data_IF_295768821516
#
_entry.id   IF_295768821516
#
_cell.length_a   1.000
_cell.length_b   1.000
_cell.length_c   1.000
_cell.angle_alpha   90.00
_cell.angle_beta   90.00
_cell.angle_gamma   90.00
#
_symmetry.space_group_name_H-M   'P 1'
#
loop_
_entity.id
_entity.type
_entity.pdbx_description
1 polymer ?
#
# COMPACT_ATOMS: atom_id res chain seq x y z
N UNK A 1 -59.66 -54.73 26.16
CA UNK A 1 -59.49 -54.23 24.50
C UNK A 1 -58.88 -53.02 24.41
N UNK A 2 -57.71 -53.47 24.54
CA UNK A 2 -56.76 -52.31 24.39
C UNK A 2 -56.36 -52.52 23.05
N UNK A 3 -56.30 -51.41 22.08
CA UNK A 3 -55.26 -50.98 20.84
C UNK A 3 -54.43 -49.93 20.93
N UNK A 4 -53.27 -50.32 21.09
CA UNK A 4 -52.30 -49.04 20.86
C UNK A 4 -51.24 -49.57 19.75
N UNK A 5 -51.41 -48.41 19.02
CA UNK A 5 -50.69 -48.36 17.68
C UNK A 5 -49.94 -47.12 17.76
N UNK A 6 -48.57 -47.39 18.20
CA UNK A 6 -47.00 -46.74 17.78
C UNK A 6 -46.67 -46.39 16.83
N UNK A 7 -46.80 -45.69 15.62
CA UNK A 7 -45.83 -45.69 14.81
C UNK A 7 -44.94 -44.48 15.09
N UNK A 8 -44.46 -44.43 15.53
CA UNK A 8 -42.56 -43.58 15.43
C UNK A 8 -42.18 -43.65 14.16
N UNK A 9 -42.34 -42.74 13.33
CA UNK A 9 -40.99 -42.75 11.83
C UNK A 9 -40.08 -41.76 12.40
N UNK A 10 -38.74 -41.96 12.55
CA UNK A 10 -37.62 -41.30 12.96
C UNK A 10 -37.20 -41.48 11.88
N UNK A 11 -37.60 -40.27 10.68
CA UNK A 11 -36.94 -39.57 9.46
C UNK A 11 -35.75 -38.96 10.54
N UNK A 12 -34.36 -39.17 10.28
CA UNK A 12 -32.97 -38.82 10.58
C UNK A 12 -32.88 -38.23 9.30
N UNK A 13 -32.76 -36.83 9.21
CA UNK A 13 -32.52 -36.29 8.10
C UNK A 13 -31.03 -36.03 8.36
N UNK A 14 -29.94 -37.07 7.85
CA UNK A 14 -28.95 -36.75 7.93
C UNK A 14 -28.34 -35.69 6.87
N UNK A 15 -28.27 -34.84 7.28
CA UNK A 15 -27.55 -33.36 6.61
C UNK A 15 -26.11 -34.02 6.74
N UNK A 16 -25.56 -34.52 5.49
CA UNK A 16 -24.71 -34.27 4.51
C UNK A 16 -23.96 -32.97 4.55
N UNK A 17 -23.01 -32.83 5.38
CA UNK A 17 -22.13 -31.38 5.38
C UNK A 17 -21.15 -31.96 4.73
N UNK A 18 -21.17 -31.71 3.26
CA UNK A 18 -20.16 -31.67 2.79
C UNK A 18 -19.11 -30.71 2.85
N UNK A 19 -18.29 -31.16 4.05
CA UNK A 19 -16.97 -30.78 4.13
C UNK A 19 -16.03 -30.21 2.97
N UNK A 20 -16.27 -29.12 2.13
CA UNK A 20 -15.79 -28.44 1.24
C UNK A 20 -14.39 -28.19 1.84
N UNK A 21 -13.53 -28.75 1.27
CA UNK A 21 -11.86 -28.96 1.70
C UNK A 21 -11.81 -27.70 1.55
N UNK A 22 -10.80 -26.90 2.53
CA UNK A 22 -10.25 -25.95 2.73
C UNK A 22 -9.03 -25.87 1.25
N UNK A 23 -9.49 -24.69 0.52
CA UNK A 23 -8.49 -25.07 -0.60
C UNK A 23 -7.21 -24.38 0.26
N UNK A 24 -5.98 -24.84 0.06
CA UNK A 24 -5.03 -24.08 0.45
C UNK A 24 -4.04 -23.75 -0.68
N UNK A 25 -3.71 -22.44 -0.35
CA UNK A 25 -2.72 -21.30 -0.79
C UNK A 25 -1.53 -21.64 -0.41
N UNK A 26 -0.58 -21.95 -1.45
CA UNK A 26 1.00 -21.92 -0.67
C UNK A 26 1.79 -20.75 -1.78
N UNK A 27 2.94 -20.21 -1.76
CA UNK A 27 3.69 -19.36 -2.12
C UNK A 27 5.16 -19.89 -2.25
N UNK A 28 5.83 -19.72 -3.26
CA UNK A 28 7.00 -20.13 -3.73
C UNK A 28 7.74 -18.56 -4.27
N UNK A 29 9.12 -17.97 -3.83
CA UNK A 29 9.28 -16.94 -3.59
C UNK A 29 10.88 -17.30 -4.61
N UNK A 30 11.22 -16.42 -5.61
CA UNK A 30 12.65 -16.53 -6.24
C UNK A 30 13.07 -15.21 -6.00
N UNK A 31 14.44 -14.89 -5.44
CA UNK A 31 14.65 -13.37 -5.65
C UNK A 31 16.19 -13.65 -5.76
N UNK A 32 16.60 -12.42 -7.15
CA UNK A 32 18.37 -12.33 -7.15
C UNK A 32 18.37 -11.53 -6.96
N UNK A 33 19.46 -10.44 -6.76
CA UNK A 33 20.17 -9.33 -6.32
C UNK A 33 21.73 -8.94 -6.49
N UNK A 34 21.74 -8.39 -7.32
CA UNK A 34 23.49 -8.11 -7.39
C UNK A 34 23.56 -6.80 -7.27
N UNK A 35 24.34 -5.92 -6.16
CA UNK A 35 24.60 -5.00 -5.88
C UNK A 35 26.28 -4.51 -5.57
N UNK A 36 26.52 -3.52 -6.61
CA UNK A 36 27.74 -2.89 -6.57
C UNK A 36 27.90 -1.55 -6.32
N UNK A 37 28.87 -1.18 -4.41
CA UNK A 37 29.15 -0.26 -3.81
C UNK A 37 30.74 -0.10 -3.87
N UNK A 38 30.85 1.09 -4.54
CA UNK A 38 32.04 2.06 -3.89
C UNK A 38 32.42 3.58 -3.93
N UNK A 39 33.15 3.88 -3.15
CA UNK A 39 34.04 4.92 -2.83
C UNK A 39 35.01 5.66 -3.27
N UNK A 40 34.76 7.12 -3.21
CA UNK A 40 36.13 7.68 -4.42
C UNK A 40 36.81 8.89 -3.28
N UNK A 41 37.55 9.16 -2.43
CA UNK A 41 38.17 10.09 -2.21
C UNK A 41 39.02 10.91 -3.00
N UNK A 42 38.58 12.36 -2.74
CA UNK A 42 39.05 13.31 -4.08
C UNK A 42 39.86 14.04 -2.73
N UNK A 43 41.50 14.64 -3.15
CA UNK A 43 41.49 15.97 -2.39
C UNK A 43 41.17 16.90 -3.02
N UNK A 44 39.67 17.18 -3.21
CA UNK A 44 39.45 18.53 -3.96
C UNK A 44 39.21 19.52 -2.70
N UNK A 45 39.11 20.84 -3.70
CA UNK A 45 38.37 21.51 -2.36
C UNK A 45 37.37 22.17 -2.52
N UNK A 46 36.08 21.27 -3.41
CA UNK A 46 35.12 21.32 -3.38
C UNK A 46 34.41 20.18 -2.95
N UNK A 47 34.57 18.92 -3.70
CA UNK A 47 34.03 17.87 -2.91
C UNK A 47 35.64 16.91 -2.50
N UNK A 48 34.40 15.95 -1.45
CA UNK A 48 35.88 15.45 -0.72
C UNK A 48 35.77 14.20 -0.84
N UNK A 49 34.36 13.66 -1.41
CA UNK A 49 34.24 12.05 -1.47
C UNK A 49 33.22 11.93 -2.60
N UNK A 50 33.14 11.16 -3.35
CA UNK A 50 32.18 10.22 -3.70
C UNK A 50 31.68 8.73 -3.87
N UNK A 51 30.45 8.43 -2.84
CA UNK A 51 29.78 7.28 -2.98
C UNK A 51 28.89 6.72 -4.26
N UNK A 52 29.43 5.22 -4.72
CA UNK A 52 28.38 5.57 -6.07
C UNK A 52 27.88 3.98 -5.67
N UNK A 53 26.82 4.10 -6.35
CA UNK A 53 25.67 2.37 -5.97
C UNK A 53 25.26 2.07 -7.37
N UNK A 54 24.88 0.77 -7.38
CA UNK A 54 24.42 0.05 -8.61
C UNK A 54 24.09 -0.88 -8.46
N UNK A 55 22.58 -1.34 -8.03
CA UNK A 55 21.54 -2.58 -7.67
C UNK A 55 21.18 -2.95 -8.93
N UNK A 56 20.88 -4.06 -9.15
CA UNK A 56 19.81 -4.74 -10.01
C UNK A 56 19.09 -5.80 -9.61
N UNK A 57 17.95 -5.79 -9.57
CA UNK A 57 17.07 -6.80 -8.90
C UNK A 57 16.15 -7.27 -9.25
N UNK A 58 15.93 -9.07 -9.05
CA UNK A 58 14.32 -9.91 -10.24
C UNK A 58 13.90 -10.50 -8.73
N UNK A 59 12.47 -10.26 -8.71
CA UNK A 59 12.00 -10.90 -7.70
C UNK A 59 10.80 -11.30 -8.59
N UNK A 60 10.65 -12.97 -7.89
CA UNK A 60 9.48 -13.38 -8.55
C UNK A 60 8.58 -14.12 -7.25
N UNK A 61 7.22 -14.06 -7.25
CA UNK A 61 6.33 -14.29 -6.37
C UNK A 61 5.34 -15.66 -6.90
N UNK A 62 5.34 -16.75 -6.76
CA UNK A 62 4.39 -17.70 -7.66
C UNK A 62 3.23 -18.18 -6.18
N UNK A 63 2.03 -17.75 -6.47
CA UNK A 63 0.58 -18.38 -5.82
C UNK A 63 0.70 -19.75 -6.82
N UNK A 64 0.03 -20.63 -6.03
CA UNK A 64 -0.40 -22.04 -6.33
C UNK A 64 -1.52 -22.42 -5.70
N UNK A 65 -2.52 -23.38 -6.13
CA UNK A 65 -3.11 -23.88 -4.82
C UNK A 65 -3.57 -25.48 -5.22
N UNK A 66 -3.51 -25.89 -3.97
CA UNK A 66 -3.14 -27.35 -3.63
C UNK A 66 -4.77 -28.23 -3.61
N UNK A 67 -5.62 -28.25 -4.95
CA UNK A 67 -6.68 -29.28 -4.38
C UNK A 67 -6.38 -30.50 -3.87
N UNK A 68 -6.95 -30.67 -2.92
CA UNK A 68 -6.90 -31.80 -2.62
C UNK A 68 -7.64 -33.08 -2.95
N UNK A 69 -6.82 -34.05 -4.11
CA UNK A 69 -7.48 -35.03 -4.84
C UNK A 69 -8.35 -35.98 -4.16
N UNK A 70 -9.83 -35.53 -4.60
CA UNK A 70 -10.93 -36.49 -4.56
C UNK A 70 -10.36 -37.82 -5.36
N UNK A 71 -10.73 -38.90 -4.45
CA UNK A 71 -10.07 -40.03 -4.45
C UNK A 71 -11.53 -40.28 -5.80
N UNK A 72 -11.33 -41.07 -6.80
CA UNK A 72 -11.65 -42.24 -7.91
C UNK A 72 -13.09 -42.44 -7.61
N UNK A 73 -14.08 -41.25 -8.47
CA UNK A 73 -15.46 -41.55 -8.01
C UNK A 73 -15.51 -41.15 -10.00
N UNK A 74 -15.57 -42.03 -11.05
CA UNK A 74 -15.56 -41.64 -12.24
C UNK A 74 -16.61 -41.04 -12.59
N UNK A 75 -16.40 -39.61 -13.31
CA UNK A 75 -17.38 -38.81 -14.06
C UNK A 75 -16.41 -38.05 -14.45
N UNK A 76 -15.92 -38.00 -16.20
CA UNK A 76 -15.32 -37.24 -16.82
C UNK A 76 -15.48 -35.57 -16.50
N UNK A 77 -15.74 -34.75 -15.34
CA UNK A 77 -15.73 -33.52 -15.77
C UNK A 77 -14.46 -33.05 -15.87
N UNK A 78 -14.08 -32.07 -16.66
CA UNK A 78 -12.70 -31.54 -17.42
C UNK A 78 -12.54 -30.74 -16.16
N UNK A 79 -12.12 -30.90 -14.76
CA UNK A 79 -11.19 -30.11 -13.82
C UNK A 79 -10.45 -29.79 -14.69
N UNK A 80 -10.73 -28.00 -14.42
CA UNK A 80 -9.85 -26.82 -15.38
C UNK A 80 -8.88 -26.49 -14.12
N UNK A 81 -7.57 -27.18 -14.14
CA UNK A 81 -6.36 -26.76 -13.35
C UNK A 81 -6.06 -25.19 -13.42
N UNK A 82 -6.47 -24.68 -12.47
CA UNK A 82 -5.97 -22.91 -12.04
C UNK A 82 -4.63 -22.71 -12.33
N UNK A 83 -4.44 -21.88 -13.58
CA UNK A 83 -2.79 -21.73 -13.53
C UNK A 83 -2.41 -20.76 -12.47
N UNK A 84 -1.33 -21.02 -11.92
CA UNK A 84 -0.22 -20.27 -11.00
C UNK A 84 -0.76 -18.68 -10.90
N UNK A 85 -0.88 -17.89 -10.05
CA UNK A 85 -0.44 -16.60 -10.33
C UNK A 85 0.78 -16.27 -9.88
N UNK A 86 1.64 -14.91 -11.16
CA UNK A 86 2.67 -15.20 -10.87
C UNK A 86 2.99 -13.16 -10.88
N UNK A 87 3.98 -13.06 -9.72
CA UNK A 87 4.16 -11.89 -9.56
C UNK A 87 5.53 -11.61 -9.41
N UNK A 88 5.99 -10.44 -10.61
CA UNK A 88 7.35 -9.96 -11.07
C UNK A 88 7.59 -8.94 -10.68
N UNK A 89 8.46 -8.60 -10.33
CA UNK A 89 9.12 -7.21 -9.75
C UNK A 89 10.71 -7.50 -10.34
N UNK A 90 11.03 -6.61 -11.51
CA UNK A 90 12.29 -6.43 -11.63
C UNK A 90 12.52 -4.53 -11.63
N UNK A 91 13.77 -4.54 -10.87
CA UNK A 91 14.42 -2.72 -10.55
C UNK A 91 15.98 -2.73 -11.03
N UNK A 92 16.14 -2.06 -11.71
CA UNK A 92 17.70 -1.40 -11.41
C UNK A 92 17.59 0.42 -11.20
N UNK A 93 18.82 0.36 -10.01
CA UNK A 93 19.06 1.46 -9.33
C UNK A 93 20.15 1.88 -9.27
N UNK A 94 21.00 2.94 -9.85
CA UNK A 94 21.64 3.87 -9.49
C UNK A 94 21.88 5.15 -8.47
N UNK A 95 22.65 4.83 -7.39
CA UNK A 95 22.75 5.94 -6.50
C UNK A 95 24.17 6.75 -6.93
N UNK A 96 24.30 8.15 -6.46
CA UNK A 96 25.84 8.21 -6.30
C UNK A 96 25.22 9.40 -5.05
N UNK A 97 26.53 9.80 -4.52
CA UNK A 97 26.16 11.01 -3.74
C UNK A 97 27.80 11.86 -3.53
N UNK A 98 27.75 13.09 -3.16
CA UNK A 98 28.66 13.74 -2.83
C UNK A 98 28.98 14.24 -1.60
N UNK A 99 30.02 14.54 -0.97
CA UNK A 99 30.56 14.67 0.14
C UNK A 99 31.26 16.14 -0.52
N UNK A 100 30.03 17.47 -0.13
CA UNK A 100 30.92 18.20 -0.33
C UNK A 100 31.07 19.44 1.32
N UNK A 101 31.30 18.91 2.43
CA UNK A 101 31.74 19.22 3.56
C UNK A 101 32.33 20.37 3.63
N UNK A 102 33.03 21.09 4.56
CA UNK A 102 34.26 21.85 5.09
C UNK A 102 34.19 22.15 6.88
N UNK A 103 35.05 22.53 6.65
CA UNK A 103 35.66 23.05 8.26
C UNK A 103 34.37 23.64 9.05
N UNK A 104 33.03 23.85 8.66
CA UNK A 104 32.35 24.97 9.22
C UNK A 104 31.15 24.13 9.09
N UNK A 105 30.83 22.95 8.31
CA UNK A 105 29.67 22.04 7.84
C UNK A 105 29.83 20.77 7.40
N UNK A 106 28.99 19.75 7.73
CA UNK A 106 28.73 18.88 6.67
C UNK A 106 27.96 18.69 5.91
N UNK A 107 27.93 18.40 4.97
CA UNK A 107 27.16 18.61 3.21
C UNK A 107 27.25 17.22 2.61
N UNK A 108 25.95 17.43 1.85
CA UNK A 108 26.06 15.81 1.06
C UNK A 108 24.59 16.35 -0.08
N UNK A 109 25.61 16.00 -1.31
CA UNK A 109 24.44 15.92 -2.61
C UNK A 109 24.29 14.65 -2.84
N UNK A 110 22.94 14.14 -2.89
CA UNK A 110 22.27 12.40 -3.35
C UNK A 110 21.26 13.20 -4.76
N UNK A 111 22.23 11.50 -5.56
CA UNK A 111 21.01 11.70 -7.02
C UNK A 111 20.79 10.30 -6.79
N UNK A 112 19.10 9.62 -6.97
CA UNK A 112 19.29 8.01 -7.21
C UNK A 112 18.32 8.22 -8.61
N UNK A 113 18.14 7.05 -9.11
CA UNK A 113 17.57 6.59 -10.58
C UNK A 113 17.26 5.25 -10.35
N UNK A 114 16.36 4.86 -10.08
CA UNK A 114 15.14 3.71 -10.14
C UNK A 114 14.57 3.79 -11.30
N UNK A 115 14.23 2.43 -11.91
CA UNK A 115 13.79 2.06 -13.54
C UNK A 115 12.84 0.51 -12.56
N UNK A 116 11.90 0.46 -12.13
CA UNK A 116 11.34 -0.69 -12.04
C UNK A 116 9.79 -0.99 -13.24
N UNK A 117 9.98 -2.51 -13.31
CA UNK A 117 8.79 -3.27 -14.06
C UNK A 117 7.86 -4.03 -13.34
N UNK A 118 6.84 -3.96 -12.54
CA UNK A 118 6.32 -4.97 -12.15
C UNK A 118 4.62 -5.25 -13.28
N UNK A 119 4.41 -6.94 -12.96
CA UNK A 119 4.08 -7.31 -13.48
C UNK A 119 2.53 -8.34 -12.77
N UNK A 120 1.57 -8.98 -12.69
CA UNK A 120 1.08 -10.19 -12.67
C UNK A 120 0.40 -10.53 -14.07
N UNK A 121 0.75 -12.14 -13.97
CA UNK A 121 0.55 -12.99 -15.00
C UNK A 121 0.03 -14.00 -14.01
N UNK A 122 -0.97 -14.66 -15.10
CA UNK A 122 -1.97 -15.51 -14.23
C UNK A 122 -3.21 -15.42 -14.82
N UNK A 123 -4.05 -16.57 -14.38
CA UNK A 123 -5.66 -16.29 -14.61
C UNK A 123 -6.31 -15.68 -13.94
N UNK A 124 -5.60 -15.07 -12.43
CA UNK A 124 -5.81 -14.61 -11.11
C UNK A 124 -5.30 -13.17 -11.31
N UNK A 125 -4.49 -12.41 -12.61
CA UNK A 125 -3.85 -11.42 -12.70
C UNK A 125 -4.78 -10.10 -12.34
N UNK A 126 -4.88 -9.23 -11.47
CA UNK A 126 -5.38 -8.34 -10.94
C UNK A 126 -4.47 -6.84 -11.38
N UNK A 127 -3.70 -6.93 -12.35
CA UNK A 127 -2.70 -5.79 -12.53
C UNK A 127 -1.68 -6.17 -13.94
N UNK A 128 -2.28 -5.30 -14.68
CA UNK A 128 -1.33 -5.45 -16.09
C UNK A 128 -0.14 -4.71 -15.70
N UNK A 129 0.92 -4.57 -16.43
CA UNK A 129 1.79 -4.54 -16.60
C UNK A 129 2.75 -3.02 -16.55
N UNK A 130 2.73 -2.55 -15.47
CA UNK A 130 3.09 -1.28 -15.01
C UNK A 130 4.83 -0.95 -14.92
N UNK A 131 5.37 0.43 -15.26
CA UNK A 131 6.35 0.44 -14.91
C UNK A 131 6.53 2.11 -14.04
N UNK A 132 7.58 2.18 -13.46
CA UNK A 132 7.86 3.23 -12.11
C UNK A 132 9.42 3.73 -12.45
N UNK A 133 9.27 5.05 -13.48
CA UNK A 133 10.66 5.56 -13.19
C UNK A 133 11.07 6.46 -12.06
N UNK A 134 11.70 6.73 -11.26
CA UNK A 134 12.30 8.04 -10.35
C UNK A 134 13.57 8.48 -10.55
N UNK A 135 13.55 10.22 -10.48
CA UNK A 135 14.79 10.65 -10.46
C UNK A 135 14.85 11.57 -9.37
N UNK A 136 15.83 11.05 -8.09
CA UNK A 136 15.95 11.95 -7.18
C UNK A 136 16.95 12.79 -6.55
N UNK A 137 16.80 13.89 -6.78
CA UNK A 137 17.55 14.64 -5.68
C UNK A 137 17.31 15.28 -4.45
N UNK A 138 18.68 14.91 -3.64
CA UNK A 138 18.49 15.22 -2.29
C UNK A 138 20.04 16.37 -1.92
N UNK A 139 19.78 17.23 -0.73
CA UNK A 139 20.68 17.83 -0.15
C UNK A 139 20.52 17.51 1.09
N UNK A 140 21.67 16.98 1.41
CA UNK A 140 21.68 17.31 3.48
C UNK A 140 22.78 18.02 3.95
N UNK A 141 22.68 18.91 5.09
CA UNK A 141 23.35 19.62 5.71
C UNK A 141 23.48 19.78 7.41
N UNK A 142 24.42 19.31 7.69
CA UNK A 142 24.18 19.19 9.17
C UNK A 142 25.38 20.84 9.58
N UNK A 143 25.05 21.48 10.81
CA UNK A 143 25.86 22.28 11.23
C UNK A 143 25.93 22.46 13.20
N UNK A 144 26.77 22.27 13.55
CA UNK A 144 27.63 23.08 15.00
C UNK A 144 27.47 24.35 15.18
N UNK A 145 27.05 25.12 15.94
CA UNK A 145 27.09 26.63 16.26
C UNK A 145 26.87 26.66 17.57
N UNK A 146 27.85 27.30 18.48
CA UNK A 146 28.06 27.71 19.86
C UNK A 146 27.06 27.40 20.68
N UNK A 147 25.86 27.73 20.24
CA UNK A 147 24.54 27.67 20.86
C UNK A 147 23.74 26.30 20.81
N UNK A 148 23.71 25.47 19.88
CA UNK A 148 23.21 24.63 19.03
C UNK A 148 23.17 24.12 17.78
N UNK A 149 22.60 22.99 17.27
CA UNK A 149 23.02 22.57 16.26
C UNK A 149 21.67 22.60 14.92
N UNK A 150 22.10 22.10 14.05
CA UNK A 150 20.66 22.75 13.13
C UNK A 150 21.36 21.55 11.65
N UNK A 151 20.27 20.33 11.78
CA UNK A 151 20.57 19.98 10.66
C UNK A 151 19.02 19.98 9.53
N UNK A 152 19.24 20.09 7.92
CA UNK A 152 18.61 20.62 7.55
C UNK A 152 18.32 19.24 6.05
N UNK A 153 17.38 18.90 5.76
CA UNK A 153 17.38 17.87 4.64
C UNK A 153 16.25 18.66 3.42
N UNK A 154 16.79 18.26 2.30
CA UNK A 154 15.59 18.47 0.99
C UNK A 154 15.93 17.32 0.28
N UNK A 155 14.19 17.25 -0.53
CA UNK A 155 14.67 16.24 -1.71
C UNK A 155 13.34 16.45 -2.53
N UNK A 156 13.93 16.52 -3.72
CA UNK A 156 13.26 16.54 -5.04
C UNK A 156 13.36 15.65 -5.86
N UNK A 157 11.48 15.01 -5.76
CA UNK A 157 11.68 13.68 -7.00
C UNK A 157 10.79 13.73 -8.60
N UNK A 158 11.51 13.48 -9.22
CA UNK A 158 10.76 13.30 -10.66
C UNK A 158 9.99 11.93 -10.80
N UNK A 159 9.13 11.78 -11.09
CA UNK A 159 8.48 10.53 -10.94
C UNK A 159 7.48 10.09 -12.07
N UNK A 160 7.85 9.06 -13.04
CA UNK A 160 7.18 8.85 -14.33
C UNK A 160 6.40 7.33 -14.27
N UNK A 161 5.21 7.75 -13.88
CA UNK A 161 4.70 6.28 -14.38
C UNK A 161 3.63 5.43 -15.02
N UNK A 162 3.73 4.41 -15.40
CA UNK A 162 2.99 4.08 -17.02
C UNK A 162 1.97 3.02 -16.47
N UNK A 163 1.46 2.45 -16.82
CA UNK A 163 0.35 1.51 -16.47
C UNK A 163 -1.08 1.25 -17.41
N UNK A 164 -2.00 0.49 -16.88
CA UNK A 164 -3.22 0.32 -17.59
C UNK A 164 -4.27 0.17 -16.54
N UNK A 165 -5.60 0.08 -16.82
CA UNK A 165 -6.40 -0.62 -16.29
C UNK A 165 -7.53 -1.27 -17.35
N UNK A 166 -7.90 -2.67 -17.15
CA UNK A 166 -8.81 -3.38 -18.19
C UNK A 166 -10.16 -3.15 -17.08
N UNK A 167 -11.18 -2.67 -18.17
CA UNK A 167 -12.57 -2.48 -17.54
C UNK A 167 -13.62 -3.97 -17.82
N UNK A 168 -13.87 -4.72 -16.62
CA UNK A 168 -13.81 -6.05 -17.17
C UNK A 168 -15.43 -6.17 -17.52
N UNK A 169 -15.96 -5.02 -17.69
CA UNK A 169 -17.22 -5.24 -18.32
C UNK A 169 -17.47 -5.36 -19.79
N UNK A 170 -16.22 -4.50 -20.64
CA UNK A 170 -16.25 -4.22 -22.15
C UNK A 170 -15.02 -5.06 -22.38
N UNK A 171 -14.07 -5.57 -21.66
CA UNK A 171 -12.68 -5.78 -22.07
C UNK A 171 -11.60 -4.66 -22.44
N UNK A 172 -12.13 -3.30 -22.19
CA UNK A 172 -11.91 -2.39 -23.15
C UNK A 172 -10.38 -1.83 -22.71
N UNK A 173 -9.06 -1.45 -22.69
CA UNK A 173 -8.42 -1.11 -21.86
C UNK A 173 -7.51 0.27 -22.09
N UNK A 174 -7.88 0.68 -20.82
CA UNK A 174 -6.88 2.40 -20.36
C UNK A 174 -5.67 2.47 -20.23
N UNK A 175 -5.04 3.43 -20.87
CA UNK A 175 -3.57 3.76 -20.98
C UNK A 175 -3.67 4.63 -20.12
N UNK A 176 -2.74 4.99 -18.84
CA UNK A 176 -2.54 6.14 -18.24
C UNK A 176 -0.81 5.75 -17.92
N UNK A 177 -0.37 7.52 -18.19
CA UNK A 177 1.07 8.09 -17.79
C UNK A 177 1.19 9.73 -16.77
N UNK A 178 1.37 9.16 -16.24
CA UNK A 178 1.06 9.93 -14.72
C UNK A 178 3.00 10.82 -14.38
N UNK A 179 3.37 12.08 -14.86
CA UNK A 179 4.23 12.44 -14.83
C UNK A 179 4.31 13.54 -13.73
N UNK A 180 4.92 13.54 -12.58
CA UNK A 180 4.61 14.80 -11.78
C UNK A 180 6.10 14.52 -10.59
N UNK A 181 5.88 15.95 -9.76
CA UNK A 181 7.48 15.80 -9.40
C UNK A 181 6.58 15.72 -7.51
N UNK A 182 7.21 15.32 -6.88
CA UNK A 182 7.73 15.51 -5.47
C UNK A 182 8.16 16.53 -4.65
N UNK A 183 8.02 17.17 -3.43
CA UNK A 183 9.10 17.83 -2.69
C UNK A 183 9.35 17.60 -1.21
N UNK A 184 10.17 17.06 -0.55
CA UNK A 184 9.99 17.15 0.83
C UNK A 184 11.16 17.81 1.79
N UNK A 185 10.92 18.28 2.69
CA UNK A 185 12.07 18.76 3.35
C UNK A 185 11.80 18.69 4.85
N UNK A 186 13.25 18.48 5.87
CA UNK A 186 12.91 18.43 6.86
C UNK A 186 14.49 19.27 7.96
N UNK A 187 13.86 20.14 9.30
CA UNK A 187 14.54 20.37 9.72
C UNK A 187 14.86 20.06 11.07
N UNK A 188 16.20 20.43 11.68
CA UNK A 188 16.11 19.57 13.28
C UNK A 188 16.91 20.58 13.79
N UNK A 189 16.64 20.97 15.01
CA UNK A 189 17.36 21.69 16.10
C UNK A 189 17.64 21.09 17.33
N UNK A 190 18.90 20.98 17.41
CA UNK A 190 19.34 20.33 19.06
C UNK A 190 20.12 21.38 19.94
N UNK A 191 19.83 21.53 21.08
CA UNK A 191 20.40 22.19 21.91
C UNK A 191 21.03 21.23 23.10
N UNK A 192 21.67 21.45 23.68
CA UNK A 192 22.54 21.35 25.36
C UNK A 192 21.70 22.09 26.27
N UNK A 193 20.85 21.93 27.24
CA UNK A 193 20.66 22.86 28.29
C UNK A 193 21.38 23.01 29.12
N UNK A 194 22.31 21.77 29.30
CA UNK A 194 23.00 21.63 30.69
C UNK A 194 24.02 20.35 30.15
N UNK A 195 25.15 20.17 30.72
CA UNK A 195 26.31 18.80 31.19
C UNK A 195 25.19 17.28 31.01
N UNK A 196 24.21 17.25 31.06
CA UNK A 196 23.29 16.11 31.33
C UNK A 196 21.90 16.23 30.78
N UNK A 197 21.37 17.13 29.96
CA UNK A 197 20.38 17.20 29.01
C UNK A 197 20.41 17.90 27.98
N UNK A 198 20.07 17.39 27.01
CA UNK A 198 19.66 17.90 25.74
C UNK A 198 18.28 17.78 25.42
N UNK A 199 17.56 18.87 24.27
CA UNK A 199 16.66 18.61 23.41
C UNK A 199 16.72 18.74 22.17
N UNK A 200 16.25 17.86 21.31
CA UNK A 200 16.56 17.66 19.88
C UNK A 200 14.52 18.14 19.67
N UNK A 201 14.43 18.91 18.52
CA UNK A 201 12.98 19.75 18.02
C UNK A 201 13.23 19.41 16.53
N UNK A 202 12.50 18.95 15.85
CA UNK A 202 12.38 18.61 14.60
C UNK A 202 10.79 18.65 13.88
N UNK A 203 11.14 19.06 12.39
CA UNK A 203 9.73 19.09 11.83
C UNK A 203 10.11 18.55 10.32
N UNK A 204 9.25 17.92 9.78
CA UNK A 204 9.34 17.18 8.30
C UNK A 204 8.00 17.23 7.71
N UNK A 205 8.09 17.96 7.08
CA UNK A 205 6.73 17.39 5.28
C UNK A 205 7.24 16.55 4.51
N UNK A 206 6.88 15.42 4.19
CA UNK A 206 7.50 15.04 2.69
C UNK A 206 6.05 14.15 2.65
N UNK A 207 6.30 14.18 1.09
CA UNK A 207 5.48 14.08 -0.15
C UNK A 207 5.38 13.02 -0.76
N UNK A 208 4.58 12.43 -0.95
CA UNK A 208 4.57 10.70 -1.79
C UNK A 208 3.31 10.87 -2.59
N UNK A 209 3.72 10.19 -4.44
CA UNK A 209 3.14 9.88 -5.18
C UNK A 209 2.44 8.40 -4.76
N UNK A 210 1.11 8.35 -4.91
CA UNK A 210 0.91 7.01 -5.18
C UNK A 210 1.51 5.75 -6.05
N UNK A 211 1.72 4.82 -5.47
CA UNK A 211 2.55 3.97 -5.96
C UNK A 211 1.40 3.19 -7.46
N UNK A 212 2.23 2.07 -7.99
CA UNK A 212 1.94 1.32 -9.44
C UNK A 212 0.75 0.33 -8.97
N UNK A 213 0.58 0.18 -7.84
CA UNK A 213 -0.19 -0.85 -7.38
C UNK A 213 -1.30 -0.48 -6.51
N UNK A 214 -1.08 0.93 -5.85
CA UNK A 214 -2.76 1.78 -5.66
C UNK A 214 -3.34 2.55 -6.76
N UNK A 215 -2.45 2.47 -7.97
CA UNK A 215 -3.24 3.59 -9.12
C UNK A 215 -3.55 2.56 -9.75
N UNK A 216 -3.16 1.22 -10.41
CA UNK A 216 -3.39 0.30 -11.35
C UNK A 216 -4.00 -1.06 -10.89
N UNK A 217 -3.82 -1.55 -10.04
CA UNK A 217 -5.06 -2.50 -9.62
C UNK A 217 -6.34 -2.38 -9.91
N UNK A 218 -6.69 -3.85 -10.47
CA UNK A 218 -8.06 -4.52 -10.65
C UNK A 218 -8.16 -5.62 -10.69
N UNK A 219 -9.01 -6.05 -9.98
CA UNK A 219 -9.27 -7.60 -10.32
C UNK A 219 -9.43 -8.67 -9.05
N UNK A 220 -10.06 -9.79 -8.65
CA UNK A 220 -10.26 -10.33 -7.91
C UNK A 220 -8.56 -10.80 -7.33
N UNK A 221 -7.96 -10.64 -6.20
CA UNK A 221 -6.92 -11.52 -5.28
C UNK A 221 -7.76 -12.58 -4.22
N UNK A 222 -7.26 -14.02 -5.09
CA UNK A 222 -7.93 -15.32 -4.15
C UNK A 222 -7.16 -15.60 -3.20
N UNK A 223 -6.01 -14.69 -2.81
CA UNK A 223 -5.53 -15.41 -1.71
C UNK A 223 -5.25 -14.97 -0.83
N UNK A 224 -6.84 -13.41 -1.18
CA UNK A 224 -6.90 -12.68 0.22
C UNK A 224 -8.69 -12.63 -0.12
N UNK A 225 -9.12 -13.31 -0.72
CA UNK A 225 -10.49 -13.14 -1.06
C UNK A 225 -11.28 -12.24 -1.25
N UNK A 226 -10.27 -11.43 -1.68
CA UNK A 226 -10.97 -9.31 -2.31
C UNK A 226 -10.93 -9.35 -3.62
N UNK A 227 -11.63 -8.78 -4.06
CA UNK A 227 -11.57 -7.65 -5.24
C UNK A 227 -10.53 -6.32 -4.92
N UNK A 228 -9.90 -6.20 -5.68
CA UNK A 228 -9.07 -4.79 -5.32
C UNK A 228 -8.65 -4.17 -6.46
N UNK A 229 -8.83 -3.02 -5.93
CA UNK A 229 -9.50 -2.23 -7.22
C UNK A 229 -8.51 -0.76 -6.19
N UNK A 230 -7.22 -0.33 -7.71
CA UNK A 230 -7.00 0.72 -7.49
C UNK A 230 -7.63 2.68 -8.13
N UNK A 231 -6.83 3.32 -8.12
CA UNK A 231 -7.24 4.46 -8.62
C UNK A 231 -6.28 4.97 -9.19
N UNK A 232 -6.62 5.58 -10.66
CA UNK A 232 -5.34 6.49 -11.69
C UNK A 232 -5.44 7.58 -11.54
N UNK A 233 -6.53 8.30 -10.00
CA UNK A 233 -6.70 10.04 -9.87
C UNK A 233 -6.17 9.79 -8.57
N UNK A 234 -5.88 9.16 -7.73
CA UNK A 234 -5.32 9.40 -6.43
C UNK A 234 -3.81 10.64 -6.80
N UNK A 235 -4.16 11.34 -5.44
CA UNK A 235 -3.51 13.10 -5.19
C UNK A 235 -2.34 12.05 -4.30
N UNK A 236 -1.10 12.94 -4.16
CA UNK A 236 -0.04 13.14 -3.88
C UNK A 236 -0.40 13.21 -2.60
N UNK A 237 0.22 12.05 -1.54
CA UNK A 237 -0.27 11.87 -0.05
C UNK A 237 1.14 13.15 0.75
N UNK A 238 0.80 13.93 1.93
CA UNK A 238 1.65 14.61 2.18
C UNK A 238 1.53 14.80 3.94
N UNK A 239 2.21 13.95 4.61
CA UNK A 239 2.63 13.84 5.82
C UNK A 239 3.90 14.90 6.54
N UNK A 240 2.96 15.94 7.36
CA UNK A 240 3.58 16.94 8.22
C UNK A 240 3.75 16.48 9.83
N UNK A 241 5.74 15.92 10.03
CA UNK A 241 5.73 15.27 11.25
C UNK A 241 6.51 16.58 12.28
N UNK A 242 6.00 16.69 13.38
CA UNK A 242 6.93 17.78 14.07
C UNK A 242 6.96 16.49 15.59
N UNK A 243 8.36 16.98 16.29
CA UNK A 243 8.81 16.10 17.70
C UNK A 243 9.64 16.87 18.14
N UNK A 244 9.61 16.65 19.51
CA UNK A 244 10.13 16.99 20.61
C UNK A 244 10.99 16.16 21.23
N UNK A 245 12.07 15.43 21.38
CA UNK A 245 13.03 14.49 22.31
C UNK A 245 13.65 15.46 23.65
N UNK A 246 13.58 14.81 24.46
CA UNK A 246 14.41 15.38 25.76
C UNK A 246 15.31 14.25 25.91
N UNK A 247 16.85 14.21 25.74
CA UNK A 247 17.84 12.92 26.29
C UNK A 247 18.16 13.80 27.75
N UNK A 248 18.40 12.72 28.79
CA UNK A 248 18.86 12.59 29.88
C UNK A 248 20.36 11.70 30.00
N UNK A 249 21.84 12.13 30.29
CA UNK A 249 22.78 11.18 30.61
C UNK A 249 23.28 11.86 31.61
N UNK A 250 23.89 11.19 32.88
CA UNK A 250 24.30 11.38 34.04
C UNK A 250 25.06 10.25 34.10
N UNK A 251 26.40 9.44 34.83
CA UNK A 251 27.04 8.67 35.82
C UNK A 251 26.43 7.52 34.91
N UNK A 252 26.56 6.90 33.47
CA UNK A 252 25.86 5.72 33.30
C UNK A 252 24.59 5.30 33.00
N UNK A 253 23.76 6.43 33.59
CA UNK A 253 22.06 6.30 33.54
C UNK A 253 21.44 7.33 32.24
N UNK A 254 20.89 6.67 31.02
CA UNK A 254 20.69 7.37 30.41
C UNK A 254 19.08 7.17 29.84
N UNK A 255 18.00 8.40 30.04
CA UNK A 255 16.68 8.38 29.67
C UNK A 255 16.23 9.29 28.78
N UNK A 256 15.08 8.99 27.99
CA UNK A 256 14.81 9.70 26.84
C UNK A 256 13.32 10.03 27.14
N UNK A 257 12.78 10.91 26.73
CA UNK A 257 11.65 11.18 26.03
C UNK A 257 10.99 11.58 25.24
N UNK A 258 10.40 11.48 24.10
CA UNK A 258 9.72 12.00 23.56
C UNK A 258 8.33 11.90 22.89
N UNK A 259 8.07 13.45 22.37
CA UNK A 259 6.64 13.69 22.21
C UNK A 259 6.58 14.12 20.62
N UNK A 260 5.51 13.32 19.43
CA UNK A 260 5.95 13.81 17.88
C UNK A 260 3.74 13.84 17.87
N UNK A 261 3.47 14.66 16.97
CA UNK A 261 2.45 14.79 16.38
C UNK A 261 2.82 14.75 14.79
N UNK A 262 2.09 13.97 14.08
CA UNK A 262 1.63 13.79 12.67
C UNK A 262 0.37 14.55 12.03
N UNK A 263 0.63 14.71 10.46
CA UNK A 263 -0.64 15.34 10.40
C UNK A 263 -0.88 14.28 8.45
N UNK A 264 -1.68 14.27 8.15
CA UNK A 264 -1.68 13.45 6.94
C UNK A 264 -2.78 13.88 6.06
N UNK A 265 -2.34 14.79 4.90
CA UNK A 265 -3.27 14.88 3.83
C UNK A 265 -3.12 13.53 3.11
N UNK A 266 -4.31 13.82 2.60
CA UNK A 266 -4.84 12.75 1.61
C UNK A 266 -4.33 11.06 1.23
N UNK A 267 -4.46 10.96 2.94
CA UNK A 267 -4.08 9.93 3.22
C UNK A 267 -4.61 8.19 2.19
N UNK A 268 -3.55 7.63 1.84
CA UNK A 268 -3.68 6.37 0.99
C UNK A 268 -3.62 5.03 1.51
N UNK A 269 -4.68 4.43 1.65
CA UNK A 269 -4.83 3.31 2.21
C UNK A 269 -5.67 2.56 1.82
N UNK A 270 -6.30 1.46 1.36
CA UNK A 270 -6.55 0.18 1.17
C UNK A 270 -8.32 0.12 2.02
N UNK A 271 -9.19 0.58 1.93
CA UNK A 271 -10.56 0.35 2.12
C UNK A 271 -11.40 -0.62 1.60
N UNK A 272 -12.08 -1.71 2.56
CA UNK A 272 -13.43 -2.06 1.78
C UNK A 272 -14.37 -1.50 1.62
N UNK A 273 -15.41 -1.56 0.31
CA UNK A 273 -16.02 -0.43 0.12
C UNK A 273 -17.46 -1.48 1.03
N UNK A 274 -17.55 -0.65 1.57
CA UNK A 274 -19.26 -0.31 2.47
C UNK A 274 -20.17 -1.09 1.70
N UNK A 275 -20.65 -2.34 1.40
CA UNK A 275 -22.11 -2.66 0.86
C UNK A 275 -23.15 -1.55 1.36
N UNK A 276 -23.72 -0.88 0.23
CA UNK A 276 -24.15 0.41 0.28
C UNK A 276 -25.67 -0.50 0.56
N UNK A 277 -26.26 -0.46 1.70
CA UNK A 277 -27.41 -0.49 2.23
C UNK A 277 -28.27 0.16 1.23
N UNK A 278 -28.67 0.07 0.38
CA UNK A 278 -30.31 1.00 0.03
C UNK A 278 -30.99 0.96 1.06
N UNK A 279 -31.20 1.62 1.68
CA UNK A 279 -32.08 2.11 2.66
C UNK A 279 -33.70 2.16 2.12
N UNK A 280 -34.13 1.00 1.14
CA UNK A 280 -35.37 1.04 0.63
C UNK A 280 -36.31 1.85 1.90
N UNK A 281 -36.31 3.32 2.15
CA UNK A 281 -37.20 3.63 2.58
C UNK A 281 -39.11 3.16 1.82
N UNK A 282 -39.21 2.24 2.34
CA UNK A 282 -40.85 2.15 1.96
C UNK A 282 -41.63 2.75 2.51
N UNK A 283 -41.99 3.97 1.66
CA UNK A 283 -42.91 4.80 2.07
C UNK A 283 -44.16 4.23 1.42
N UNK A 284 -44.76 3.53 2.71
CA UNK A 284 -46.31 2.89 2.89
C UNK A 284 -46.93 4.19 2.78
N UNK A 285 -47.96 4.77 1.23
CA UNK A 285 -48.91 5.40 1.09
C UNK A 285 -49.96 4.55 1.44
N UNK A 286 -50.49 4.75 3.13
CA UNK A 286 -51.63 4.30 3.03
C UNK A 286 -52.53 5.63 3.45
N UNK A 287 -53.26 5.85 1.69
CA UNK A 287 -53.95 7.22 1.51
C UNK A 287 -55.19 6.34 1.45
N UNK A 288 -55.93 5.63 2.32
CA UNK A 288 -57.43 5.01 2.23
C UNK A 288 -58.25 6.63 2.25
N UNK A 289 -58.77 7.13 1.55
CA UNK A 289 -59.79 7.96 1.96
C UNK A 289 -61.38 7.12 1.65
N UNK A 290 -61.70 7.09 2.57
CA UNK A 290 -62.84 6.74 3.00
C UNK A 290 -64.22 7.58 2.13
N UNK A 291 -64.96 7.18 1.27
CA UNK A 291 -66.08 8.35 0.24
C UNK A 291 -66.96 7.34 1.35
N UNK A 292 -67.87 8.25 2.03
CA UNK A 292 -68.91 7.85 2.29
C UNK A 292 -69.83 7.61 0.91
N UNK A 293 -71.21 6.72 0.90
CA UNK A 293 -72.09 6.74 0.32
C UNK A 293 -73.23 7.15 1.18
N UNK A 294 -73.94 8.15 1.31
CA UNK A 294 -75.13 8.38 1.80
C UNK A 294 -75.59 9.36 0.99
N UNK A 295 -77.00 8.54 0.50
CA UNK A 295 -78.00 9.28 0.50
C UNK A 295 -78.75 8.60 -0.60
N UNK A 296 -79.91 7.70 -0.35
CA UNK A 296 -81.24 7.72 -1.30
C UNK A 296 -82.09 8.93 -1.02
N UNK A 297 -82.81 9.71 -1.91
CA UNK A 297 -84.30 9.83 -1.75
C UNK A 297 -84.65 10.20 -2.68
N UNK A 298 -85.93 9.06 -3.01
CA UNK A 298 -86.90 9.31 -3.61
C UNK A 298 -87.97 10.21 -3.76
N UNK A 299 -88.32 11.02 -5.35
CA UNK A 299 -89.73 11.20 -5.11
C UNK A 299 -90.07 11.48 -6.60
N UNK A 300 -91.09 10.65 -7.28
CA UNK A 300 -92.25 11.32 -8.47
C UNK A 300 -92.03 11.22 -9.88
#
# INVERSE_FOLDING_TARGET
>A
DEHGDEHGDEHGDEEEHEEHGEERIFSTTDSESVTIKGSYNLNGNLVNKIDFMYRDSDYVLTEDHEEEGHDEHGDEEEHEEHAPTVFMNEATEYGASLDISNDVMSQKLVFNFVDEDNSIVGEEAFMNPANNEEFTIGYYMSRDLDLFSVDLGMRIDQIDRTGSVTDEDHGDIDYYSIDDSTNSFAVSVGKDLSDTLSVNMGFASVERLPSVIELFMNGPHMATGRLETGNPNLMSETSDNFDITLNYENDGFYAYASFYVTDVDNYITLMDEDEDHDEHEDEHHDEHEDEDHDEHEDEH
#
